data_IF_653543522144
#
_entry.id   IF_653543522144
#
_cell.length_a   1.000
_cell.length_b   1.000
_cell.length_c   1.000
_cell.angle_alpha   90.00
_cell.angle_beta   90.00
_cell.angle_gamma   90.00
#
_symmetry.space_group_name_H-M   'P 1'
#
loop_
_entity.id
_entity.type
_entity.pdbx_description
1 polymer ?
#
# COMPACT_ATOMS: atom_id res chain seq x y z
N UNK A 1 22.04 5.66 3.26
CA UNK A 1 20.60 5.41 2.68
C UNK A 1 20.42 4.72 1.61
N UNK A 2 21.61 4.75 0.25
CA UNK A 2 21.61 3.29 -0.43
C UNK A 2 22.00 2.07 0.00
N UNK A 3 22.44 1.86 0.80
CA UNK A 3 23.03 0.78 1.70
C UNK A 3 21.51 -0.12 2.13
N UNK A 4 20.85 1.14 3.05
CA UNK A 4 19.98 0.41 3.77
C UNK A 4 18.96 -0.05 2.39
N UNK A 5 18.97 0.38 1.47
CA UNK A 5 17.57 -0.12 -0.09
C UNK A 5 18.32 -1.43 -0.54
N UNK A 6 19.48 -1.46 -0.71
CA UNK A 6 20.50 -2.27 -0.99
C UNK A 6 20.30 -3.40 -0.27
N UNK A 7 20.56 -3.51 0.93
CA UNK A 7 19.73 -4.66 2.27
C UNK A 7 18.24 -5.35 1.40
N UNK A 8 17.65 -4.53 1.40
CA UNK A 8 16.34 -4.84 1.33
C UNK A 8 16.21 -5.86 0.05
N UNK A 9 16.57 -5.37 -0.82
CA UNK A 9 17.09 -6.25 -2.30
C UNK A 9 17.66 -7.53 -1.99
N UNK A 10 18.42 -7.83 -1.36
CA UNK A 10 19.47 -9.10 -1.21
C UNK A 10 18.37 -9.70 0.00
N UNK A 11 17.77 -9.59 1.03
CA UNK A 11 17.57 -10.68 2.14
C UNK A 11 16.44 -11.39 2.10
N UNK A 12 15.82 -11.24 1.17
CA UNK A 12 14.27 -11.65 0.80
C UNK A 12 14.50 -13.03 0.48
N UNK A 13 14.83 -13.97 0.68
CA UNK A 13 14.74 -15.35 0.38
C UNK A 13 13.24 -16.04 -0.07
N UNK A 14 12.19 -15.73 0.28
CA UNK A 14 11.15 -15.68 -0.26
C UNK A 14 10.70 -15.66 -1.09
N UNK A 15 10.89 -14.60 -2.33
CA UNK A 15 10.91 -14.18 -3.35
C UNK A 15 11.61 -14.45 -4.31
N UNK A 16 11.38 -15.40 -5.27
CA UNK A 16 12.53 -15.51 -6.79
C UNK A 16 12.23 -14.32 -7.53
N UNK A 17 11.98 -13.10 -7.26
CA UNK A 17 12.37 -11.98 -8.18
C UNK A 17 13.72 -11.37 -8.14
N UNK A 18 13.90 -10.94 -9.65
CA UNK A 18 15.21 -10.49 -9.22
C UNK A 18 15.50 -8.99 -8.96
N UNK A 19 16.75 -8.56 -8.10
CA UNK A 19 16.57 -7.65 -7.74
C UNK A 19 15.83 -6.38 -7.79
N UNK A 20 16.09 -5.67 -9.10
CA UNK A 20 15.35 -4.41 -9.88
C UNK A 20 13.96 -5.26 -9.94
N UNK A 21 13.62 -6.24 -10.25
CA UNK A 21 12.03 -6.00 -10.43
C UNK A 21 11.32 -6.17 -8.78
N UNK A 22 11.96 -7.02 -7.99
CA UNK A 22 11.35 -6.45 -6.17
C UNK A 22 11.51 -5.09 -6.48
N UNK A 23 12.67 -4.28 -6.50
CA UNK A 23 12.75 -3.06 -6.27
C UNK A 23 11.14 -2.01 -7.08
N UNK A 24 11.55 -2.21 -8.14
CA UNK A 24 10.07 -2.17 -9.24
C UNK A 24 8.45 -2.02 -8.35
N UNK A 25 8.83 -3.52 -8.02
CA UNK A 25 7.40 -3.86 -7.58
C UNK A 25 7.08 -3.14 -5.86
N UNK A 26 7.99 -3.05 -4.97
CA UNK A 26 8.14 -1.93 -4.07
C UNK A 26 7.47 -0.89 -4.22
N UNK A 27 8.14 -0.68 -5.49
CA UNK A 27 7.85 1.44 -5.39
C UNK A 27 6.23 1.23 -5.81
N UNK A 28 5.98 0.34 -6.78
CA UNK A 28 4.68 0.14 -7.05
C UNK A 28 3.75 0.04 -6.27
N UNK A 29 3.96 -0.64 -5.48
CA UNK A 29 3.02 -0.65 -4.25
C UNK A 29 3.13 0.48 -3.25
N UNK A 30 4.09 1.21 -3.03
CA UNK A 30 4.40 2.52 -2.64
C UNK A 30 3.70 3.48 -3.07
N UNK A 31 3.65 3.34 -4.67
CA UNK A 31 3.28 4.80 -5.22
C UNK A 31 1.33 4.18 -5.44
N UNK A 32 0.79 3.17 -4.93
CA UNK A 32 -0.31 3.22 -4.81
C UNK A 32 -0.92 3.44 -3.64
N UNK A 33 -0.15 3.24 -2.53
CA UNK A 33 -0.45 3.52 -1.12
C UNK A 33 -0.11 5.06 -1.08
N UNK A 34 0.74 5.75 -1.84
CA UNK A 34 0.32 6.80 -1.58
C UNK A 34 -0.96 7.39 -2.26
N UNK A 35 -1.30 6.69 -2.98
CA UNK A 35 -2.19 7.90 -4.43
C UNK A 35 -3.91 7.83 -3.63
N UNK A 36 -3.65 6.45 -2.65
CA UNK A 36 -5.02 7.01 -1.50
C UNK A 36 -5.15 8.14 -1.05
N UNK A 37 -3.49 8.88 -0.03
CA UNK A 37 -3.84 9.21 0.43
C UNK A 37 -3.82 11.32 -0.05
N UNK A 38 -3.97 10.97 -1.53
CA UNK A 38 -3.57 12.36 -2.03
C UNK A 38 -5.10 13.21 -2.39
N UNK A 39 -5.96 12.25 -2.07
CA UNK A 39 -7.58 13.06 -2.32
C UNK A 39 -7.53 13.81 -1.70
N UNK A 40 -6.95 14.23 -0.82
CA UNK A 40 -7.12 15.62 0.26
C UNK A 40 -5.90 15.97 0.78
N UNK A 41 -5.12 16.93 -0.61
CA UNK A 41 -4.24 17.50 -0.63
C UNK A 41 -2.94 17.80 0.17
N UNK A 42 -3.69 16.89 1.69
CA UNK A 42 -3.09 17.18 2.97
C UNK A 42 -2.47 15.69 3.40
N UNK A 43 -1.50 15.48 3.55
CA UNK A 43 -1.05 14.04 3.86
C UNK A 43 -1.46 14.18 4.95
N UNK A 44 -1.91 13.39 6.29
CA UNK A 44 -1.76 13.32 7.37
C UNK A 44 -0.64 12.91 8.18
N UNK A 45 0.02 12.67 9.21
CA UNK A 45 0.62 11.59 9.58
C UNK A 45 0.02 10.28 10.01
N UNK A 46 -1.51 10.32 10.45
CA UNK A 46 -2.02 8.95 10.36
C UNK A 46 -1.92 7.98 9.38
N UNK A 47 -2.36 8.87 7.96
CA UNK A 47 -2.28 8.55 7.14
C UNK A 47 -0.95 7.79 6.90
N UNK A 48 0.11 8.63 6.68
CA UNK A 48 1.25 8.28 6.39
C UNK A 48 2.16 7.01 7.41
N UNK A 49 1.38 7.06 8.71
CA UNK A 49 2.41 6.12 9.39
C UNK A 49 1.55 4.60 9.07
N UNK A 50 -0.14 4.98 8.62
CA UNK A 50 -0.85 3.99 7.69
C UNK A 50 0.26 3.01 6.80
N UNK A 51 0.66 3.39 5.89
CA UNK A 51 1.23 3.46 4.57
C UNK A 51 2.73 2.86 5.09
N UNK A 52 3.10 3.50 5.77
CA UNK A 52 4.42 2.68 6.54
C UNK A 52 4.19 1.33 6.60
N UNK A 53 3.23 1.36 7.81
CA UNK A 53 2.89 -0.41 8.15
C UNK A 53 2.14 -0.93 7.04
N UNK A 54 1.68 -0.96 6.42
CA UNK A 54 1.18 -1.57 4.86
C UNK A 54 3.02 -2.01 4.28
N UNK A 55 3.62 -0.94 4.33
CA UNK A 55 4.90 -1.62 3.19
C UNK A 55 5.78 -2.49 4.78
N UNK A 56 5.83 -2.57 5.81
CA UNK A 56 6.55 -3.15 6.89
C UNK A 56 5.66 -4.68 6.65
N UNK A 57 4.25 -4.15 6.53
CA UNK A 57 3.53 -6.06 6.85
C UNK A 57 3.97 -6.34 5.74
N UNK A 58 3.39 -5.57 4.70
CA UNK A 58 3.14 -6.76 3.10
C UNK A 58 5.00 -6.84 2.41
N UNK A 59 5.64 -6.52 3.62
CA UNK A 59 7.79 -7.03 2.66
C UNK A 59 8.08 -7.39 3.96
N UNK A 60 7.94 -6.99 4.92
CA UNK A 60 8.56 -7.03 6.19
C UNK A 60 9.99 -6.31 5.97
N UNK A 61 9.64 -5.01 6.37
CA UNK A 61 10.63 -3.94 6.00
C UNK A 61 10.60 -3.46 7.65
N UNK A 62 11.50 -3.02 8.10
CA UNK A 62 11.86 -2.29 9.11
C UNK A 62 11.30 -0.99 9.07
N UNK A 63 10.50 -0.06 9.76
CA UNK A 63 10.25 1.13 10.32
C UNK A 63 11.49 2.36 9.36
N UNK A 64 11.90 2.18 9.51
CA UNK A 64 13.18 3.21 8.71
C UNK A 64 12.83 3.10 7.31
N UNK A 65 13.39 1.26 6.67
CA UNK A 65 12.71 1.25 5.46
C UNK A 65 11.64 1.25 4.96
N UNK A 66 10.72 1.08 5.66
CA UNK A 66 9.64 1.37 5.11
C UNK A 66 8.80 3.50 4.75
N UNK A 67 9.75 3.80 5.57
CA UNK A 67 9.59 5.16 5.35
C UNK A 67 10.47 5.86 4.30
N UNK A 68 11.86 5.48 4.02
CA UNK A 68 12.31 5.99 2.65
C UNK A 68 11.58 5.48 1.60
N UNK A 69 11.18 4.22 1.84
CA UNK A 69 10.36 3.04 0.50
C UNK A 69 8.98 4.25 0.17
N UNK A 70 8.50 5.05 1.16
CA UNK A 70 7.17 5.47 0.82
C UNK A 70 7.35 6.51 0.34
N UNK A 71 8.50 7.38 0.92
CA UNK A 71 9.13 9.14 -0.04
C UNK A 71 9.20 8.27 -1.09
N UNK A 72 9.86 7.56 -1.69
CA UNK A 72 10.88 7.28 -2.90
C UNK A 72 8.60 7.51 -3.66
N UNK A 73 8.19 6.14 -3.32
CA UNK A 73 6.58 6.14 -3.95
C UNK A 73 6.14 7.49 -4.04
N UNK A 74 6.54 8.32 -3.23
CA UNK A 74 5.69 9.58 -3.24
C UNK A 74 6.22 10.28 -4.31
N UNK A 75 7.27 10.62 -4.86
CA UNK A 75 8.25 11.37 -5.78
C UNK A 75 7.64 10.27 -6.47
N UNK A 76 7.54 9.13 -7.09
CA UNK A 76 7.39 8.20 -8.32
C UNK A 76 5.79 8.54 -8.62
N UNK A 77 4.70 8.74 -7.57
CA UNK A 77 3.59 8.85 -7.88
C UNK A 77 3.36 10.61 -8.23
N UNK A 78 4.37 11.62 -8.00
CA UNK A 78 3.93 12.40 -8.76
C UNK A 78 4.33 12.99 -10.12
N UNK A 79 5.07 11.86 -10.55
CA UNK A 79 5.74 11.58 -12.07
C UNK A 79 4.98 10.85 -12.65
N UNK A 80 3.65 10.25 -12.41
CA UNK A 80 3.10 9.28 -12.88
C UNK A 80 1.50 10.10 -13.33
N UNK A 81 1.23 10.26 -14.42
CA UNK A 81 -0.09 10.64 -15.04
C UNK A 81 -0.96 9.44 -14.82
N UNK A 82 -1.18 8.28 -14.37
CA UNK A 82 -1.98 7.21 -14.19
C UNK A 82 -1.63 6.32 -13.26
N UNK A 83 -2.32 5.69 -12.33
CA UNK A 83 -1.95 4.63 -11.50
C UNK A 83 -2.11 3.30 -12.59
N UNK A 84 -2.35 3.51 -13.83
CA UNK A 84 -2.39 1.91 -14.27
C UNK A 84 -1.08 1.26 -14.36
N UNK A 85 0.19 2.03 -14.65
CA UNK A 85 1.42 1.23 -14.77
C UNK A 85 2.20 0.59 -13.14
N UNK A 86 1.80 1.41 -12.23
CA UNK A 86 2.02 0.79 -10.61
C UNK A 86 0.99 -0.93 -10.81
N UNK A 87 -0.28 -0.38 -10.94
CA UNK A 87 -1.58 -1.26 -10.76
C UNK A 87 -1.02 -2.78 -11.40
N UNK A 88 -0.34 -2.67 -12.99
CA UNK A 88 -0.11 -3.40 -13.85
C UNK A 88 1.25 -4.36 -13.44
N UNK A 89 2.33 -3.29 -12.75
CA UNK A 89 3.40 -4.20 -11.65
C UNK A 89 2.84 -4.92 -10.50
N UNK A 90 1.82 -4.82 -10.15
CA UNK A 90 1.77 -5.47 -8.64
C UNK A 90 0.66 -6.59 -9.02
N UNK A 91 -0.18 -6.59 -10.24
CA UNK A 91 -0.66 -7.35 -10.67
C UNK A 91 0.13 -8.54 -10.76
N UNK A 92 1.37 -8.50 -12.08
CA UNK A 92 2.12 -9.30 -11.78
C UNK A 92 2.87 -9.79 -10.64
N UNK A 93 3.38 -9.13 -9.69
CA UNK A 93 4.39 -9.19 -8.71
C UNK A 93 3.92 -10.01 -7.94
N UNK A 94 2.36 -9.78 -7.52
CA UNK A 94 2.27 -10.19 -5.92
C UNK A 94 0.94 -11.70 -6.62
N UNK A 95 0.96 -12.50 -5.96
CA UNK A 95 -0.03 -13.29 -5.75
C UNK A 95 -1.25 -12.93 -5.18
N UNK A 96 -2.37 -13.52 -5.61
CA UNK A 96 -3.62 -12.83 -5.06
C UNK A 96 -4.05 -12.68 -4.01
N UNK A 97 -3.37 -13.51 -2.43
CA UNK A 97 -3.42 -13.13 -1.24
C UNK A 97 -2.56 -12.43 -1.10
N UNK A 98 -1.36 -11.85 -1.46
CA UNK A 98 -0.71 -10.54 -1.21
C UNK A 98 -1.34 -9.21 -1.39
N UNK A 99 -2.31 -9.59 -2.43
CA UNK A 99 -2.87 -8.32 -3.56
C UNK A 99 -4.04 -8.05 -2.59
N UNK A 100 -5.03 -9.33 -2.05
CA UNK A 100 -6.03 -9.04 -1.48
C UNK A 100 -5.09 -7.88 0.36
N UNK A 101 -4.44 -8.53 0.55
CA UNK A 101 -3.31 -8.10 2.14
C UNK A 101 -3.60 -6.27 1.52
N UNK A 102 -2.83 -6.32 0.60
CA UNK A 102 -2.90 -4.75 -0.24
C UNK A 102 -4.03 -4.23 -0.15
N UNK A 103 -5.18 -4.86 -0.48
CA UNK A 103 -6.11 -3.85 -0.56
C UNK A 103 -7.36 -3.49 0.85
N UNK A 104 -6.75 -4.73 1.50
CA UNK A 104 -6.86 -4.09 3.11
C UNK A 104 -6.25 -3.05 3.63
N UNK A 105 -5.14 -3.02 3.17
CA UNK A 105 -3.90 -1.62 3.52
C UNK A 105 -4.95 -0.29 3.36
N UNK A 106 -4.72 -0.58 1.95
CA UNK A 106 -5.53 0.85 1.47
C UNK A 106 -6.69 0.90 1.91
N UNK A 107 -7.77 0.39 2.13
CA UNK A 107 -9.36 0.11 2.92
C UNK A 107 -8.68 0.98 4.21
N UNK A 108 -7.24 0.48 5.38
CA UNK A 108 -7.16 1.26 6.27
C UNK A 108 -6.90 2.42 6.49
N UNK A 109 -5.91 3.13 5.50
CA UNK A 109 -5.66 4.39 4.61
C UNK A 109 -6.43 4.93 4.67
N UNK A 110 -7.60 4.70 3.48
CA UNK A 110 -8.90 4.92 3.64
C UNK A 110 -9.96 5.84 5.18
N UNK A 111 -9.65 4.51 6.04
CA UNK A 111 -10.36 4.73 7.19
C UNK A 111 -9.88 5.28 8.44
N UNK A 112 -8.40 6.02 8.34
CA UNK A 112 -7.30 6.21 9.14
C UNK A 112 -7.81 7.21 9.87
N UNK A 113 -9.04 8.56 8.88
CA UNK A 113 -9.43 9.47 9.88
C UNK A 113 -10.56 9.44 10.23
N UNK A 114 -10.99 8.26 10.57
CA UNK A 114 -12.39 7.89 11.13
C UNK A 114 -13.86 8.25 9.91
N UNK A 115 -13.60 8.90 8.53
CA UNK A 115 -14.17 9.28 7.97
C UNK A 115 -13.62 8.63 6.35
N UNK A 116 -14.40 7.96 5.88
CA UNK A 116 -14.70 6.76 4.43
C UNK A 116 -15.38 8.41 3.07
N UNK A 117 -13.72 9.27 2.38
CA UNK A 117 -14.12 9.89 1.77
C UNK A 117 -14.93 8.94 0.50
N UNK A 118 -15.88 10.00 -0.34
CA UNK A 118 -16.14 8.75 -1.66
C UNK A 118 -15.38 8.68 -2.52
N UNK A 119 -14.26 9.45 -2.70
CA UNK A 119 -12.84 9.63 -3.85
C UNK A 119 -12.12 8.31 -3.56
N UNK A 120 -11.74 8.38 -2.24
CA UNK A 120 -10.54 7.49 -1.58
C UNK A 120 -11.58 5.75 -1.44
N UNK A 121 -13.43 5.66 -1.07
CA UNK A 121 -13.69 4.53 -1.75
C UNK A 121 -13.91 4.22 -3.17
N UNK A 122 -13.94 5.03 -3.71
CA UNK A 122 -13.85 4.89 -5.18
C UNK A 122 -12.38 4.49 -5.95
N UNK A 123 -11.49 4.96 -5.64
CA UNK A 123 -10.09 4.78 -5.74
C UNK A 123 -9.87 3.37 -5.59
N UNK A 124 -9.87 2.73 -3.85
CA UNK A 124 -9.71 1.49 -3.69
C UNK A 124 -10.48 0.63 -4.52
N UNK A 125 -11.81 0.37 -4.51
CA UNK A 125 -12.62 -0.52 -5.30
C UNK A 125 -12.05 -0.52 -6.46
N UNK A 126 -11.96 0.22 -7.13
CA UNK A 126 -10.77 0.37 -9.07
C UNK A 126 -9.85 -0.30 -8.81
N UNK A 127 -9.02 -0.31 -7.71
CA UNK A 127 -7.73 -0.61 -7.64
C UNK A 127 -7.99 -2.34 -7.59
N UNK A 128 -9.36 -2.58 -6.70
CA UNK A 128 -9.07 -3.92 -6.58
C UNK A 128 -9.60 -4.86 -7.70
N UNK A 129 -10.60 -4.00 -8.08
CA UNK A 129 -10.90 -4.44 -9.73
C UNK A 129 -10.16 -4.29 -10.21
N UNK A 130 -8.54 -3.92 -10.53
CA UNK A 130 -7.77 -3.62 -11.61
C UNK A 130 -6.99 -4.72 -11.15
N UNK A 131 -6.76 -5.07 -10.07
CA UNK A 131 -5.84 -5.94 -9.57
C UNK A 131 -6.55 -7.55 -9.63
N UNK A 132 -7.77 -7.52 -10.16
CA UNK A 132 -8.56 -9.04 -10.07
C UNK A 132 -8.56 -9.92 -8.69
N UNK A 133 -9.14 -8.29 -7.26
CA UNK A 133 -9.46 -9.24 -6.37
C UNK A 133 -11.00 -9.22 -6.27
N UNK A 134 -11.36 -10.20 -6.08
CA UNK A 134 -13.09 -10.71 -6.01
C UNK A 134 -13.87 -10.14 -5.59
N UNK A 135 -15.05 -9.01 -5.71
CA UNK A 135 -15.34 -8.03 -5.19
C UNK A 135 -15.92 -8.45 -3.22
N UNK A 136 -15.88 -9.95 -3.35
CA UNK A 136 -16.74 -10.59 -2.31
C UNK A 136 -15.50 -9.97 -1.39
N UNK A 137 -13.75 -10.71 -1.52
CA UNK A 137 -12.79 -10.45 -0.80
C UNK A 137 -12.31 -9.03 -0.37
N UNK A 138 -12.44 -8.09 -1.47
CA UNK A 138 -12.56 -6.70 -1.31
C UNK A 138 -13.51 -6.13 -0.12
N UNK A 139 -14.89 -6.05 -0.21
CA UNK A 139 -15.77 -6.43 0.78
C UNK A 139 -15.27 -6.78 2.36
N UNK A 140 -14.94 -7.80 2.18
CA UNK A 140 -14.03 -8.47 3.95
C UNK A 140 -13.29 -7.54 4.22
N UNK A 141 -12.41 -7.56 3.34
CA UNK A 141 -11.07 -6.37 3.55
C UNK A 141 -11.45 -5.30 4.14
N UNK A 142 -12.17 -4.50 3.67
CA UNK A 142 -12.78 -3.25 4.19
C UNK A 142 -13.63 -3.59 5.49
N UNK A 143 -13.98 -4.82 5.44
CA UNK A 143 -14.89 -5.09 7.08
C UNK A 143 -14.03 -5.32 7.53
N UNK A 144 -12.57 -5.89 7.58
CA UNK A 144 -11.87 -5.77 8.33
C UNK A 144 -10.81 -4.48 8.95
N UNK A 145 -10.72 -3.84 7.78
CA UNK A 145 -10.06 -2.42 8.03
C UNK A 145 -10.88 -1.73 8.81
N UNK A 146 -11.96 -2.03 8.91
CA UNK A 146 -13.17 -0.79 9.32
C UNK A 146 -12.78 -1.23 11.27
N UNK A 147 -12.83 -2.59 10.67
CA UNK A 147 -12.86 -3.00 12.85
C UNK A 147 -11.49 -2.94 13.28
N UNK A 148 -10.26 -2.54 12.49
CA UNK A 148 -9.21 -2.55 13.25
C UNK A 148 -8.82 -2.16 14.63
N UNK A 149 -8.12 -2.31 15.22
CA UNK A 149 -8.14 -1.91 16.43
C UNK A 149 -7.27 -0.92 16.49
N UNK A 150 -6.52 -0.33 15.85
CA UNK A 150 -6.22 1.21 15.66
C UNK A 150 -7.77 2.65 15.82
N UNK A 151 -8.34 1.87 15.56
CA UNK A 151 -9.67 2.47 15.76
C UNK A 151 -10.36 1.73 17.25
N UNK A 152 -9.77 1.02 18.06
CA UNK A 152 -10.74 0.12 18.80
C UNK A 152 -9.87 0.82 20.23
N UNK A 153 -9.13 1.98 19.92
CA UNK A 153 -8.73 2.62 21.42
C UNK A 153 -9.64 3.18 22.24
N UNK A 154 -10.98 3.17 21.65
CA UNK A 154 -12.04 3.97 22.06
C UNK A 154 -12.65 2.38 22.65
N UNK A 155 -12.48 1.33 22.27
CA UNK A 155 -13.11 0.00 23.07
C UNK A 155 -12.46 -0.18 24.68
N UNK A 156 -12.13 0.42 25.18
CA UNK A 156 -11.81 0.19 26.43
C UNK A 156 -12.43 -0.06 27.48
#
# INVERSE_FOLDING_TARGET
MLRALKSLFDDQPSRALPGHERRHLLLAVSSLLHEVTRVDLAESEAERAAAECALADLFGLSPPDAAVLLEEGRERARQLTSYFAPVSVVKRGLPLPERVRLIEHLWRIAFVDGRLDSHEDHYVRKVAHLLYVPNTQSMLARNRARGTPGSANGVA
#
